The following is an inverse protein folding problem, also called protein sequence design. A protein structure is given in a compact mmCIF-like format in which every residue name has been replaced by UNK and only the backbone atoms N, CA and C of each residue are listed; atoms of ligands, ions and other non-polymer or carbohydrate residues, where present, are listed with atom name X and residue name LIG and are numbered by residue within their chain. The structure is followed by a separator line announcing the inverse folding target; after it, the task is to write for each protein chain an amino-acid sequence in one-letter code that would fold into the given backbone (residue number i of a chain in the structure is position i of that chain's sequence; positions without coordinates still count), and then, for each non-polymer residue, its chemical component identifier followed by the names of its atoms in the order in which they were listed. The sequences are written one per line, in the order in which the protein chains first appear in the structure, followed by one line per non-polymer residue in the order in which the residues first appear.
data_IF_283851620611
#
_entry.id   IF_283851620611
#
_cell.length_a   1.000
_cell.length_b   1.000
_cell.length_c   1.000
_cell.angle_alpha   90.00
_cell.angle_beta   90.00
_cell.angle_gamma   90.00
#
_symmetry.space_group_name_H-M   'P 1'
#
loop_
_entity.id
_entity.type
_entity.pdbx_description
1 polymer ?
#
# COMPACT_ATOMS: atom_id res chain seq x y z
N UNK A 1 -16.78 -13.48 -8.62
CA UNK A 1 -16.34 -12.53 -8.48
C UNK A 1 -14.82 -12.94 -9.32
N UNK A 2 -14.27 -11.98 -10.14
CA UNK A 2 -12.87 -12.24 -10.05
C UNK A 2 -11.98 -11.54 -9.40
N UNK A 3 -11.37 -11.93 -9.02
CA UNK A 3 -10.40 -11.79 -7.59
C UNK A 3 -9.74 -10.45 -8.60
N UNK A 4 -10.14 -8.90 -8.19
CA UNK A 4 -8.96 -8.21 -8.62
C UNK A 4 -7.45 -8.23 -7.85
N UNK A 5 -6.68 -8.22 -8.72
CA UNK A 5 -5.07 -8.56 -8.42
C UNK A 5 -5.02 -6.83 -7.91
N UNK A 6 -4.78 -6.62 -6.12
CA UNK A 6 -4.22 -5.57 -6.28
C UNK A 6 -3.50 -4.80 -6.02
N UNK A 7 -2.41 -5.23 -6.88
CA UNK A 7 -0.95 -4.71 -7.20
C UNK A 7 -1.32 -4.11 -8.68
N UNK A 8 -2.10 -5.10 -9.79
CA UNK A 8 -2.47 -4.37 -11.08
C UNK A 8 -3.48 -3.40 -10.91
N UNK A 9 -4.37 -2.76 -9.52
CA UNK A 9 -5.46 -2.32 -9.43
C UNK A 9 -4.38 -0.95 -8.61
N UNK A 10 -3.70 -0.82 -8.25
CA UNK A 10 -2.20 -0.03 -7.41
C UNK A 10 -1.95 0.72 -8.56
N UNK A 11 -1.24 -0.55 -9.69
CA UNK A 11 -0.59 0.56 -10.88
C UNK A 11 -1.56 0.83 -11.34
N UNK A 12 -2.63 0.79 -12.03
CA UNK A 12 -3.44 1.55 -12.69
C UNK A 12 -3.44 2.76 -12.37
N UNK A 13 -3.92 3.29 -11.19
CA UNK A 13 -3.85 4.36 -10.26
C UNK A 13 -3.17 5.14 -10.01
N UNK A 14 -1.74 4.53 -10.01
CA UNK A 14 -0.82 4.91 -9.75
C UNK A 14 -0.40 5.50 -11.45
N UNK A 15 -0.82 4.99 -12.34
CA UNK A 15 -0.45 5.64 -13.81
C UNK A 15 -1.15 6.76 -14.11
N UNK A 16 -2.57 6.50 -13.60
CA UNK A 16 -3.39 7.88 -14.10
C UNK A 16 -3.35 9.29 -13.23
N UNK A 17 -2.57 9.18 -12.09
CA UNK A 17 -2.73 9.81 -11.31
C UNK A 17 -1.18 10.65 -11.70
N UNK A 18 -0.30 9.87 -11.48
CA UNK A 18 1.02 10.45 -12.13
C UNK A 18 0.81 10.94 -13.59
N UNK A 19 -0.03 10.56 -14.62
CA UNK A 19 -0.14 11.41 -15.85
C UNK A 19 -0.62 12.12 -15.61
N UNK A 20 -1.82 12.42 -14.54
CA UNK A 20 -2.38 14.21 -14.44
C UNK A 20 -1.48 14.87 -13.75
N UNK A 21 -0.61 14.28 -13.04
CA UNK A 21 0.32 15.29 -12.23
C UNK A 21 0.91 15.64 -13.34
N UNK A 22 1.83 14.83 -14.20
CA UNK A 22 1.92 15.10 -15.51
C UNK A 22 2.37 16.44 -16.26
N UNK A 23 0.84 15.70 -16.77
CA UNK A 23 0.20 17.08 -17.76
C UNK A 23 0.15 18.70 -16.56
N UNK A 24 0.00 18.83 -15.19
CA UNK A 24 -0.34 19.66 -14.55
C UNK A 24 1.62 20.71 -14.65
N UNK A 25 2.38 19.88 -14.17
CA UNK A 25 3.73 19.91 -14.14
C UNK A 25 4.21 20.84 -15.63
N UNK A 26 3.41 20.08 -16.80
CA UNK A 26 3.60 20.79 -18.14
C UNK A 26 3.27 22.37 -18.04
N UNK A 27 1.59 22.25 -17.78
CA UNK A 27 1.10 23.70 -17.71
C UNK A 27 1.36 24.46 -17.05
N UNK A 28 1.98 23.90 -15.54
CA UNK A 28 2.54 25.50 -15.05
C UNK A 28 3.99 25.55 -15.08
N UNK A 29 4.86 24.80 -16.05
CA UNK A 29 6.13 25.45 -16.54
C UNK A 29 5.79 26.33 -17.80
N UNK A 30 4.94 25.93 -18.60
CA UNK A 30 4.40 26.44 -19.97
C UNK A 30 3.84 28.21 -19.43
N UNK A 31 3.27 28.11 -18.76
CA UNK A 31 2.48 29.17 -17.61
C UNK A 31 3.94 30.05 -17.23
N UNK A 32 4.47 29.31 -16.33
CA UNK A 32 6.01 30.58 -15.60
C UNK A 32 6.78 30.57 -17.05
N UNK A 33 7.03 30.25 -18.04
CA UNK A 33 7.42 30.83 -19.32
C UNK A 33 6.90 31.76 -20.04
N UNK A 34 6.12 32.01 -19.99
CA UNK A 34 5.17 32.84 -20.50
C UNK A 34 4.94 34.09 -19.51
N UNK A 35 4.30 33.95 -18.38
CA UNK A 35 4.89 35.27 -17.20
C UNK A 35 5.91 35.55 -17.21
N UNK A 36 7.41 34.96 -17.34
CA UNK A 36 8.39 35.19 -16.98
C UNK A 36 8.81 36.76 -18.42
N UNK A 37 7.99 35.39 -19.35
CA UNK A 37 8.93 36.03 -20.78
C UNK A 37 7.91 37.37 -20.77
N UNK A 38 6.58 37.68 -20.41
CA UNK A 38 5.72 38.97 -20.54
C UNK A 38 6.57 40.31 -19.54
N UNK A 39 7.33 39.70 -19.18
CA UNK A 39 7.91 40.25 -17.40
C UNK A 39 9.54 41.16 -18.31
N UNK A 40 9.95 40.40 -18.96
CA UNK A 40 11.28 40.06 -19.84
C UNK A 40 12.30 39.45 -18.41
N UNK A 41 11.46 38.58 -17.90
CA UNK A 41 12.53 38.34 -17.01
C UNK A 41 12.54 36.49 -17.03
N UNK A 42 12.68 36.34 -17.88
CA UNK A 42 13.05 34.90 -18.74
C UNK A 42 14.45 34.34 -18.52
N UNK A 43 15.39 35.41 -18.61
CA UNK A 43 16.90 35.11 -18.46
C UNK A 43 16.97 34.98 -16.81
N UNK A 44 16.38 35.36 -16.04
CA UNK A 44 16.46 35.23 -14.54
C UNK A 44 17.04 33.87 -14.02
N UNK A 45 17.84 34.05 -12.60
CA UNK A 45 18.16 33.03 -11.56
C UNK A 45 17.13 32.63 -11.36
N UNK A 46 16.07 33.87 -10.90
CA UNK A 46 14.72 33.59 -10.33
C UNK A 46 13.74 32.25 -10.89
N UNK A 47 13.35 32.15 -12.61
CA UNK A 47 12.59 31.82 -12.90
C UNK A 47 13.17 30.43 -13.32
N UNK A 48 14.25 30.06 -13.08
CA UNK A 48 14.96 28.71 -13.24
C UNK A 48 14.65 28.12 -11.77
N UNK A 49 15.10 29.01 -10.74
CA UNK A 49 14.49 28.52 -9.73
C UNK A 49 13.33 27.95 -9.46
N UNK A 50 12.27 28.68 -10.30
CA UNK A 50 11.06 28.47 -9.90
C UNK A 50 10.79 26.99 -10.54
N UNK A 51 11.03 26.93 -11.54
CA UNK A 51 11.12 25.36 -12.50
C UNK A 51 11.42 24.66 -11.26
N UNK A 52 12.87 24.91 -11.11
CA UNK A 52 13.63 23.48 -10.49
C UNK A 52 12.26 23.04 -9.00
N UNK A 53 11.66 24.36 -8.55
CA UNK A 53 10.98 24.18 -7.46
C UNK A 53 9.86 23.66 -7.69
N UNK A 54 8.92 23.67 -8.74
CA UNK A 54 7.72 23.59 -9.40
C UNK A 54 8.51 21.81 -9.42
N UNK A 55 9.61 21.10 -10.23
CA UNK A 55 9.85 19.98 -10.26
C UNK A 55 9.65 19.38 -9.12
N UNK A 56 10.50 19.56 -8.01
CA UNK A 56 10.89 19.37 -6.96
C UNK A 56 9.52 19.17 -6.11
N UNK A 57 8.35 20.12 -6.00
CA UNK A 57 7.04 19.96 -5.38
C UNK A 57 6.13 18.87 -5.95
N UNK A 58 6.48 18.36 -7.54
CA UNK A 58 5.43 17.26 -8.03
C UNK A 58 5.88 16.15 -7.34
N UNK A 59 7.46 16.03 -6.86
CA UNK A 59 7.93 14.96 -6.43
C UNK A 59 7.34 14.70 -5.36
N UNK A 60 7.25 15.91 -4.35
CA UNK A 60 6.73 15.80 -3.10
C UNK A 60 5.58 15.46 -2.94
N UNK A 61 4.87 15.91 -4.01
CA UNK A 61 3.00 15.55 -4.39
C UNK A 61 3.12 14.21 -4.80
N UNK A 62 3.80 13.58 -5.54
CA UNK A 62 3.59 12.23 -6.21
C UNK A 62 3.70 11.32 -4.63
N UNK A 63 4.58 11.45 -3.43
CA UNK A 63 4.96 10.37 -2.81
C UNK A 63 3.99 10.72 -1.98
N UNK A 64 3.03 11.70 -1.43
CA UNK A 64 1.66 11.36 -0.10
C UNK A 64 0.88 10.68 -1.56
N UNK A 65 0.64 11.01 -2.79
CA UNK A 65 -0.55 10.08 -3.68
C UNK A 65 -0.15 8.81 -3.60
N UNK A 66 1.44 8.69 -3.67
CA UNK A 66 1.80 7.08 -3.67
C UNK A 66 1.51 6.14 -2.59
N UNK A 67 1.77 6.85 -1.16
CA UNK A 67 1.25 6.54 0.16
C UNK A 67 0.22 6.44 0.10
N UNK A 68 -0.94 7.41 -0.19
CA UNK A 68 -2.21 6.97 -0.13
C UNK A 68 -3.06 5.83 -0.73
N UNK A 69 -2.02 5.90 -2.66
CA UNK A 69 -3.04 5.00 -3.37
C UNK A 69 -2.49 3.41 -2.25
N UNK A 70 -1.55 3.49 -1.92
CA UNK A 70 -0.88 1.89 -1.50
C UNK A 70 -1.91 1.69 -0.09
N UNK A 71 -2.07 2.71 0.95
CA UNK A 71 -3.11 2.44 1.82
C UNK A 71 -4.37 1.98 1.37
N UNK A 72 -4.46 2.43 0.76
CA UNK A 72 -6.26 1.95 0.48
C UNK A 72 -6.39 0.71 -0.58
N UNK A 73 -5.42 0.51 -1.12
CA UNK A 73 -5.29 -0.59 -1.75
C UNK A 73 -4.87 -1.85 -0.69
N UNK A 74 -4.08 -1.36 -0.05
CA UNK A 74 -3.65 -2.31 1.40
C UNK A 74 -5.04 -2.80 2.03
N UNK A 75 -5.46 -1.41 2.51
CA UNK A 75 -7.08 -1.15 3.56
C UNK A 75 -7.69 -2.60 2.55
N UNK A 76 -8.15 -2.65 1.15
CA UNK A 76 -8.80 -3.14 0.53
C UNK A 76 -8.47 -4.78 0.27
N UNK A 77 -7.27 -5.08 -0.11
CA UNK A 77 -6.93 -5.87 -0.10
C UNK A 77 -7.11 -7.18 1.01
N UNK A 78 -6.93 -6.91 2.60
CA UNK A 78 -7.81 -7.39 3.91
C UNK A 78 -6.80 -8.63 3.84
N UNK A 79 -6.89 -9.76 3.89
CA UNK A 79 -6.36 -10.86 4.47
C UNK A 79 -5.30 -11.08 3.39
N UNK A 80 -5.81 -11.33 2.28
CA UNK A 80 -4.83 -11.89 1.03
C UNK A 80 -3.73 -11.44 0.98
N UNK A 81 -3.31 -10.06 1.58
CA UNK A 81 -1.92 -9.68 1.66
C UNK A 81 -1.03 -10.07 2.34
N UNK A 82 -0.87 -11.60 2.83
CA UNK A 82 0.10 -12.20 3.14
C UNK A 82 1.20 -12.58 2.13
N UNK A 83 1.10 -12.31 0.87
CA UNK A 83 1.32 -12.84 -0.33
C UNK A 83 2.24 -11.94 -0.65
N UNK A 84 1.18 -10.43 -0.19
CA UNK A 84 2.72 -9.09 -1.14
C UNK A 84 3.49 -8.54 -0.18
N UNK A 85 4.81 -8.74 -0.73
CA UNK A 85 6.18 -8.58 0.05
C UNK A 85 6.31 -7.03 -0.23
N UNK A 86 6.96 -6.38 0.88
CA UNK A 86 7.66 -4.66 0.18
C UNK A 86 8.06 -4.40 -0.50
N UNK A 87 9.06 -5.57 -1.10
CA UNK A 87 9.94 -5.59 -2.19
C UNK A 87 8.89 -5.57 -3.37
N UNK A 88 8.07 -5.99 -3.86
CA UNK A 88 7.29 -5.57 -5.00
C UNK A 88 6.30 -4.47 -4.37
N UNK A 89 6.01 -3.93 -3.53
CA UNK A 89 5.72 -2.59 -3.50
C UNK A 89 6.69 -1.61 -3.81
N UNK A 90 7.49 -2.04 -3.41
CA UNK A 90 9.31 -0.85 -3.97
C UNK A 90 9.26 -0.92 -5.44
N UNK A 91 9.21 -2.00 -5.86
CA UNK A 91 9.43 -2.42 -7.36
C UNK A 91 8.76 -1.73 -8.14
N UNK A 92 7.36 -1.91 -7.71
CA UNK A 92 6.53 -0.99 -8.17
C UNK A 92 6.23 -0.02 -8.19
N UNK A 93 6.16 0.87 -7.17
CA UNK A 93 7.23 2.41 -7.09
C UNK A 93 8.22 2.96 -7.50
N UNK A 94 9.22 2.17 -7.92
CA UNK A 94 10.27 2.30 -8.66
C UNK A 94 10.48 2.44 -10.13
N UNK A 95 9.47 1.68 -10.29
CA UNK A 95 9.37 1.63 -11.64
C UNK A 95 8.78 3.20 -12.59
N UNK A 96 8.00 3.46 -11.22
CA UNK A 96 6.84 4.84 -12.22
C UNK A 96 8.26 6.11 -11.91
N UNK A 97 9.12 5.67 -10.57
CA UNK A 97 10.04 7.08 -10.81
C UNK A 97 11.57 6.76 -11.67
N UNK A 98 11.49 6.16 -12.66
CA UNK A 98 12.64 5.43 -13.15
C UNK A 98 11.86 6.21 -14.76
N UNK A 99 10.63 6.04 -14.74
CA UNK A 99 10.71 6.66 -15.95
C UNK A 99 10.06 8.52 -15.85
N UNK A 100 10.26 9.31 -14.84
CA UNK A 100 10.35 10.16 -14.64
C UNK A 100 11.36 11.37 -14.65
N UNK A 101 12.29 10.58 -14.65
CA UNK A 101 14.06 10.99 -14.92
C UNK A 101 14.14 11.59 -16.17
N UNK A 102 13.75 11.18 -17.11
CA UNK A 102 13.47 11.84 -18.34
C UNK A 102 12.51 12.99 -18.58
N UNK A 103 11.24 12.28 -18.20
CA UNK A 103 10.85 13.88 -18.31
C UNK A 103 10.91 14.79 -17.33
N UNK A 104 11.08 14.75 -15.90
CA UNK A 104 11.88 16.29 -15.59
C UNK A 104 12.81 16.71 -16.19
N UNK A 105 13.87 16.21 -16.53
CA UNK A 105 15.33 16.65 -17.09
C UNK A 105 14.45 17.57 -18.67
N UNK A 106 13.58 16.92 -19.36
CA UNK A 106 12.60 17.82 -20.60
C UNK A 106 12.21 19.17 -20.12
N UNK A 107 11.31 18.45 -19.40
CA UNK A 107 10.54 20.31 -18.33
C UNK A 107 11.99 21.39 -18.28
N UNK A 108 12.79 21.29 -17.40
CA UNK A 108 13.86 21.77 -17.26
C UNK A 108 14.40 22.56 -18.34
N UNK A 109 14.76 20.86 -19.33
CA UNK A 109 15.35 21.57 -20.81
C UNK A 109 14.65 22.83 -21.46
N UNK A 110 13.28 22.71 -21.70
CA UNK A 110 12.54 23.46 -22.21
C UNK A 110 12.66 25.09 -21.49
N UNK A 111 12.52 25.03 -20.12
CA UNK A 111 12.88 26.42 -19.31
C UNK A 111 14.35 26.91 -19.73
N UNK A 112 14.96 26.14 -19.31
CA UNK A 112 16.47 26.22 -20.02
C UNK A 112 16.66 26.65 -21.37
N UNK A 113 16.28 26.08 -22.70
CA UNK A 113 15.89 26.62 -24.07
C UNK A 113 15.15 27.72 -23.73
N UNK A 114 14.11 28.27 -23.53
CA UNK A 114 13.53 29.66 -23.76
C UNK A 114 14.26 30.47 -22.61
N UNK A 115 14.97 30.64 -21.65
CA UNK A 115 15.97 31.21 -21.23
C UNK A 115 16.82 31.90 -22.26
N UNK A 116 17.63 30.83 -23.08
CA UNK A 116 19.09 30.87 -23.94
C UNK A 116 20.37 30.74 -23.34
N UNK A 117 19.98 29.49 -21.74
CA UNK A 117 21.03 29.52 -20.98
C UNK A 117 21.27 27.95 -20.87
N UNK A 118 21.68 27.03 -21.84
CA UNK A 118 21.87 25.68 -22.18
C UNK A 118 22.61 25.12 -21.04
N UNK A 119 23.47 25.69 -20.31
CA UNK A 119 24.81 25.27 -19.65
C UNK A 119 24.25 24.81 -18.40
N UNK A 120 23.24 24.72 -17.67
CA UNK A 120 22.34 25.17 -16.71
C UNK A 120 21.79 23.65 -16.30
N UNK A 121 20.71 23.20 -17.49
CA UNK A 121 20.11 21.96 -16.96
C UNK A 121 21.14 20.82 -16.29
N UNK A 122 21.75 20.63 -16.41
CA UNK A 122 22.55 19.42 -15.30
C UNK A 122 22.82 20.49 -14.15
N UNK A 123 22.85 21.17 -13.87
CA UNK A 123 22.97 21.90 -12.22
C UNK A 123 21.30 21.84 -12.07
N UNK A 124 20.63 22.30 -12.79
CA UNK A 124 19.24 21.82 -11.68
C UNK A 124 18.66 20.66 -11.65
N UNK A 125 19.01 19.62 -12.52
CA UNK A 125 18.67 18.52 -13.00
C UNK A 125 19.17 17.60 -11.75
N UNK A 126 20.15 18.21 -10.92
CA UNK A 126 21.44 17.30 -9.98
C UNK A 126 20.47 17.84 -9.19
N UNK A 127 19.61 19.00 -9.26
CA UNK A 127 19.08 19.52 -7.21
C UNK A 127 17.45 18.85 -7.56
N UNK A 128 16.84 18.45 -8.70
CA UNK A 128 15.91 17.51 -8.65
C UNK A 128 15.79 16.02 -8.27
N UNK A 129 17.40 15.44 -8.84
CA UNK A 129 17.54 13.78 -8.49
C UNK A 129 17.81 13.96 -7.28
N UNK A 130 18.80 14.79 -6.39
CA UNK A 130 18.84 14.54 -4.94
C UNK A 130 17.41 14.87 -3.98
N UNK A 131 16.19 15.59 -4.68
CA UNK A 131 14.43 15.35 -3.97
C UNK A 131 14.31 13.78 -4.49
N UNK A 132 14.58 13.15 -5.57
CA UNK A 132 13.75 11.87 -6.19
C UNK A 132 14.53 11.40 -5.25
N UNK A 133 15.75 10.92 -5.52
CA UNK A 133 16.87 10.13 -4.44
C UNK A 133 15.74 10.07 -2.63
N UNK A 134 15.70 11.57 -2.53
CA UNK A 134 15.10 11.79 -1.01
C UNK A 134 14.05 10.82 -0.85
N UNK A 135 12.99 11.01 -1.57
CA UNK A 135 11.26 10.64 -1.51
C UNK A 135 11.25 9.36 -2.18
N UNK A 136 12.45 8.76 -3.06
CA UNK A 136 12.73 7.43 -2.90
C UNK A 136 13.01 6.69 -1.75
N UNK A 137 13.58 6.69 -0.81
CA UNK A 137 14.24 6.61 0.25
C UNK A 137 13.08 6.66 1.36
N UNK A 138 12.51 7.86 1.41
CA UNK A 138 11.30 8.01 2.62
C UNK A 138 10.17 6.96 2.08
N UNK A 139 9.89 6.89 1.02
CA UNK A 139 8.82 6.03 0.48
C UNK A 139 9.27 4.47 0.55
N UNK A 140 10.30 3.98 0.75
CA UNK A 140 10.95 2.85 1.14
C UNK A 140 10.76 2.92 2.68
N UNK A 141 10.78 3.50 3.24
CA UNK A 141 10.95 3.61 4.74
C UNK A 141 9.27 3.13 5.22
N UNK A 142 8.33 4.68 5.02
CA UNK A 142 7.17 4.00 4.74
C UNK A 142 6.52 2.95 4.18
N UNK A 143 6.71 2.77 3.08
CA UNK A 143 6.30 1.32 3.03
C UNK A 143 6.30 -0.31 4.12
N UNK A 144 7.54 -0.05 4.37
CA UNK A 144 8.17 -0.84 5.14
C UNK A 144 7.28 -0.47 6.75
N UNK A 145 7.49 0.38 6.87
CA UNK A 145 6.24 0.89 7.91
C UNK A 145 4.75 0.15 8.17
N UNK A 146 4.29 1.07 6.73
CA UNK A 146 2.87 -0.02 6.47
C UNK A 146 2.79 -1.40 6.42
N UNK A 147 3.87 -2.17 5.72
CA UNK A 147 3.21 -3.29 5.42
C UNK A 147 3.73 -4.14 7.33
N UNK A 148 4.42 -3.85 7.96
CA UNK A 148 4.59 -4.20 9.68
C UNK A 148 3.32 -4.05 10.17
N UNK A 149 2.27 -2.60 10.09
CA UNK A 149 1.70 -2.15 10.87
C UNK A 149 0.32 -3.25 10.44
N UNK A 150 0.46 -3.55 8.97
CA UNK A 150 -0.53 -4.77 8.82
C UNK A 150 -0.60 -5.99 9.60
N UNK A 151 0.89 -6.41 9.44
CA UNK A 151 1.03 -7.21 9.87
C UNK A 151 0.91 -7.60 11.71
N UNK A 152 0.54 -6.79 11.78
CA UNK A 152 0.85 -6.50 13.77
C UNK A 152 -0.65 -6.43 13.81
N UNK A 153 -1.49 -5.68 13.04
CA UNK A 153 -2.93 -5.57 13.32
C UNK A 153 -3.49 -7.04 13.24
N UNK A 154 -2.90 -7.97 11.57
CA UNK A 154 -3.20 -9.47 11.80
C UNK A 154 -3.29 -10.06 13.04
N UNK A 155 -2.15 -9.78 13.36
CA UNK A 155 -1.72 -10.55 14.59
C UNK A 155 -2.49 -10.25 16.20
N UNK A 156 -2.65 -9.49 15.98
CA UNK A 156 -3.41 -8.68 17.57
C UNK A 156 -5.12 -8.78 17.28
N UNK A 157 -5.64 -8.82 15.92
CA UNK A 157 -6.85 -9.49 15.59
C UNK A 157 -6.58 -11.38 16.33
N UNK A 158 -6.07 -11.83 16.04
CA UNK A 158 -5.73 -13.58 16.12
C UNK A 158 -5.43 -13.67 17.71
N UNK A 159 -5.13 -12.46 18.44
CA UNK A 159 -4.35 -12.58 19.98
C UNK A 159 -5.17 -11.98 20.58
N UNK A 160 -6.49 -11.63 20.02
CA UNK A 160 -7.47 -10.24 20.63
C UNK A 160 -8.45 -11.75 22.04
N UNK A 161 -8.16 -11.40 23.15
CA UNK A 161 -8.61 -11.85 24.27
C UNK A 161 -10.16 -12.16 23.87
N UNK A 162 -10.80 -11.41 23.82
CA UNK A 162 -12.35 -11.69 22.97
C UNK A 162 -12.72 -12.90 22.04
N UNK A 163 -11.13 -12.98 21.00
CA UNK A 163 -11.22 -14.06 19.99
C UNK A 163 -10.91 -14.97 20.68
N UNK A 164 -10.02 -15.32 21.46
CA UNK A 164 -9.67 -16.72 22.19
C UNK A 164 -10.66 -16.97 23.00
N UNK A 165 -11.36 -16.09 23.63
CA UNK A 165 -12.55 -16.24 24.25
C UNK A 165 -13.43 -16.46 23.98
N UNK A 166 -13.93 -16.42 22.28
CA UNK A 166 -14.94 -16.82 21.72
C UNK A 166 -14.91 -18.44 21.60
N UNK A 167 -13.56 -18.63 21.22
CA UNK A 167 -12.97 -20.19 20.83
C UNK A 167 -13.26 -20.85 22.06
N UNK A 168 -12.99 -20.49 23.10
CA UNK A 168 -12.90 -21.48 24.75
C UNK A 168 -14.27 -21.35 24.55
N UNK A 169 -14.75 -20.46 24.62
CA UNK A 169 -16.70 -20.63 25.28
C UNK A 169 -17.26 -21.64 23.80
N UNK A 170 -16.78 -21.54 22.87
CA UNK A 170 -17.64 -22.26 21.61
C UNK A 170 -16.83 -23.61 22.03
N UNK A 171 -15.63 -24.24 22.41
CA UNK A 171 -15.36 -25.27 22.79
C UNK A 171 -16.03 -26.35 23.67
N UNK A 172 -16.35 -25.30 24.81
CA UNK A 172 -17.03 -25.82 26.40
C UNK A 172 -18.13 -26.40 25.90
N UNK A 173 -18.89 -25.41 24.72
CA UNK A 173 -20.21 -25.56 24.53
C UNK A 173 -20.60 -26.62 23.95
N UNK A 174 -20.02 -26.96 22.82
CA UNK A 174 -19.38 -28.17 22.20
C UNK A 174 -19.31 -29.36 22.67
N UNK A 175 -18.35 -29.18 23.71
CA UNK A 175 -18.26 -30.49 24.89
C UNK A 175 -19.41 -30.72 25.40
N UNK A 176 -19.93 -29.83 26.08
CA UNK A 176 -21.24 -30.39 27.12
C UNK A 176 -22.21 -30.72 26.65
N UNK A 177 -22.28 -30.12 24.86
CA UNK A 177 -23.38 -31.01 23.86
C UNK A 177 -22.96 -32.21 23.97
N UNK A 178 -21.60 -32.66 23.60
CA UNK A 178 -20.88 -33.92 23.07
C UNK A 178 -21.54 -34.87 24.34
N UNK A 179 -21.54 -34.27 25.21
CA UNK A 179 -21.71 -35.48 26.70
C UNK A 179 -23.03 -35.59 27.10
N UNK A 180 -23.83 -34.14 26.83
CA UNK A 180 -25.44 -34.59 26.86
C UNK A 180 -26.40 -35.26 25.84
N UNK A 181 -25.45 -35.79 24.29
CA UNK A 181 -25.95 -36.75 23.59
C UNK A 181 -25.61 -38.14 23.96
N UNK A 182 -23.99 -38.12 24.87
CA UNK A 182 -23.69 -39.58 25.26
C UNK A 182 -24.60 -40.15 26.03
N UNK A 183 -25.24 -39.00 26.56
CA UNK A 183 -26.19 -39.35 27.87
C UNK A 183 -27.51 -40.08 27.11
N UNK A 184 -28.36 -39.28 26.55
CA UNK A 184 -29.03 -39.09 25.49
C UNK A 184 -28.93 -40.79 25.01
N UNK A 185 -27.48 -41.33 24.19
CA UNK A 185 -27.30 -42.65 23.72
C UNK A 185 -27.50 -43.49 24.49
N UNK A 186 -27.07 -43.15 25.74
CA UNK A 186 -27.27 -44.37 26.68
C UNK A 186 -28.36 -44.89 26.94
N UNK A 187 -29.55 -44.08 26.82
CA UNK A 187 -30.81 -44.11 27.36
C UNK A 187 -31.42 -44.31 26.28
N UNK A 188 -31.41 -43.87 25.04
CA UNK A 188 -32.25 -43.80 23.65
C UNK A 188 -31.39 -43.93 22.72
N UNK A 189 -30.50 -44.96 22.36
CA UNK A 189 -29.68 -45.11 21.24
C UNK A 189 -30.61 -45.22 19.53
N UNK A 190 -30.46 -43.79 19.31
CA UNK A 190 -30.79 -43.82 17.67
C UNK A 190 -29.91 -43.26 17.34
N UNK A 191 -29.67 -43.44 16.05
CA UNK A 191 -28.91 -42.79 14.85
C UNK A 191 -28.64 -41.76 14.91
N UNK A 192 -29.77 -40.63 14.89
CA UNK A 192 -29.67 -38.99 15.05
C UNK A 192 -28.85 -38.51 15.84
N UNK A 193 -28.95 -39.00 16.87
CA UNK A 193 -27.77 -38.99 18.04
C UNK A 193 -26.40 -39.44 18.31
N UNK A 194 -26.26 -40.58 17.44
CA UNK A 194 -24.69 -41.08 17.06
C UNK A 194 -24.70 -39.99 16.33
N UNK A 195 -25.14 -39.66 15.03
CA UNK A 195 -24.73 -38.32 14.48
C UNK A 195 -24.13 -37.49 14.90
N UNK A 196 -25.18 -37.06 15.10
CA UNK A 196 -25.24 -35.39 16.22
C UNK A 196 -23.80 -35.88 17.28
N UNK A 197 -23.56 -36.29 18.23
CA UNK A 197 -22.53 -36.95 18.95
C UNK A 197 -21.02 -36.79 18.36
N UNK A 198 -20.78 -37.59 17.03
CA UNK A 198 -20.08 -37.17 16.14
C UNK A 198 -19.60 -36.32 15.51
N UNK A 199 -20.65 -35.52 15.01
CA UNK A 199 -20.30 -34.11 14.92
C UNK A 199 -19.86 -33.18 15.86
N UNK A 200 -20.29 -32.94 17.14
CA UNK A 200 -20.10 -32.33 17.96
C UNK A 200 -18.18 -32.44 18.58
N UNK A 201 -18.53 -33.96 18.78
CA UNK A 201 -16.94 -34.61 18.89
C UNK A 201 -15.90 -33.83 17.89
N UNK A 202 -16.07 -34.09 16.60
CA UNK A 202 -15.47 -33.55 15.65
C UNK A 202 -15.09 -31.93 15.67
N UNK A 203 -16.19 -31.23 15.76
CA UNK A 203 -16.12 -29.67 16.17
C UNK A 203 -15.17 -29.67 17.24
N UNK A 204 -15.55 -29.78 18.55
CA UNK A 204 -14.27 -30.02 19.92
C UNK A 204 -12.86 -30.41 19.47
N UNK A 205 -12.43 -31.03 18.52
CA UNK A 205 -11.51 -31.41 18.24
C UNK A 205 -10.58 -30.91 16.90
N UNK A 206 -11.17 -30.11 16.39
CA UNK A 206 -11.39 -28.75 15.57
C UNK A 206 -10.80 -27.77 16.28
N UNK A 207 -11.62 -27.04 17.08
CA UNK A 207 -11.66 -26.41 17.52
C UNK A 207 -9.80 -26.43 18.93
N UNK A 208 -10.36 -27.37 19.04
CA UNK A 208 -8.83 -27.64 20.04
C UNK A 208 -7.65 -27.63 19.31
N UNK A 209 -7.20 -28.05 18.07
CA UNK A 209 -6.45 -27.89 17.15
C UNK A 209 -6.55 -26.94 16.72
N UNK A 210 -6.94 -26.05 16.30
CA UNK A 210 -7.27 -24.60 15.76
C UNK A 210 -6.90 -23.51 16.99
N UNK A 211 -6.78 -23.60 18.09
CA UNK A 211 -6.47 -23.27 19.14
C UNK A 211 -4.89 -23.26 19.24
N UNK A 212 -4.49 -24.19 19.97
CA UNK A 212 -3.34 -24.81 19.68
C UNK A 212 -2.12 -24.30 18.58
N UNK A 213 -3.07 -24.32 17.38
CA UNK A 213 -1.74 -24.09 16.75
C UNK A 213 -1.59 -22.24 16.81
N UNK A 214 -2.73 -21.42 17.03
CA UNK A 214 -2.91 -20.03 17.20
C UNK A 214 -1.87 -19.67 18.42
N UNK A 215 -1.67 -20.97 19.58
CA UNK A 215 -1.35 -20.42 20.72
C UNK A 215 0.70 -20.73 20.50
N UNK A 216 1.12 -21.62 19.27
CA UNK A 216 1.99 -21.95 19.05
C UNK A 216 2.43 -21.09 18.48
N UNK A 217 2.27 -20.05 17.58
CA UNK A 217 2.43 -19.57 16.40
C UNK A 217 2.42 -18.20 16.42
N UNK A 218 1.82 -17.59 17.51
CA UNK A 218 1.71 -16.32 17.71
C UNK A 218 2.17 -16.04 19.27
#
# INVERSE_FOLDING_TARGET
MPSIDPIADARDRLADQVSTQSLRLSDSIAALIRESDARGALKSSETLMQATLLCCQTLQDRLDIFLETLQDVLKKAGGEMSEIGPSELKELVGEFFRRDDTFFREQLTNVVIAAGTPDVVDKLHTKVERTRAHVLTRLGVEIDILCRRIKQTKSMFWQSTSFVKGILVTEITCSLATVWFAYLWIHSPTTAISVQMILTGSMVYLLGRFRRHIEANY
#
